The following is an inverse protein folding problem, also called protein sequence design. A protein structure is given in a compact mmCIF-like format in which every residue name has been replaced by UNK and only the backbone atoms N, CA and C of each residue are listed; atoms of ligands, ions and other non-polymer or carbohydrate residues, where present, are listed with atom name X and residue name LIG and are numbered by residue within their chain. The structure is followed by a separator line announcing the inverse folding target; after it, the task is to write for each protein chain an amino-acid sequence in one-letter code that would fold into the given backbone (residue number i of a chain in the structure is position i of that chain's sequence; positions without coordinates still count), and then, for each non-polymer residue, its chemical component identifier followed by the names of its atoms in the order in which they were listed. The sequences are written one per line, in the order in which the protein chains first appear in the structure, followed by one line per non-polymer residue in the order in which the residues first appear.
data_IF_811764530328
#
_entry.id   IF_811764530328
#
_cell.length_a   1.000
_cell.length_b   1.000
_cell.length_c   1.000
_cell.angle_alpha   90.00
_cell.angle_beta   90.00
_cell.angle_gamma   90.00
#
_symmetry.space_group_name_H-M   'P 1'
#
loop_
_entity.id
_entity.type
_entity.pdbx_description
1 polymer ?
#
# COMPACT_ATOMS: atom_id res chain seq x y z
N UNK A 1 13.29 -13.59 -2.15
CA UNK A 1 13.93 -15.06 -2.02
C UNK A 1 14.79 -15.99 -2.83
N UNK A 2 16.15 -15.56 -2.41
CA UNK A 2 17.07 -15.84 -3.54
C UNK A 2 17.37 -17.60 -3.63
N UNK A 3 17.16 -18.42 -4.75
CA UNK A 3 17.70 -19.49 -5.33
C UNK A 3 18.08 -20.44 -5.07
N UNK A 4 19.40 -19.18 -5.53
CA UNK A 4 21.10 -19.66 -5.93
C UNK A 4 21.86 -20.50 -4.76
N UNK A 5 21.66 -20.47 -3.28
CA UNK A 5 22.23 -21.59 -2.80
C UNK A 5 21.26 -22.93 -2.93
N UNK A 6 20.11 -23.40 -3.09
CA UNK A 6 19.79 -24.46 -3.01
C UNK A 6 20.39 -24.82 -4.35
N UNK A 7 20.18 -24.33 -5.43
CA UNK A 7 21.05 -24.81 -6.79
C UNK A 7 22.28 -25.35 -7.03
N UNK A 8 22.93 -24.25 -5.85
CA UNK A 8 24.74 -24.54 -5.60
C UNK A 8 24.56 -25.52 -4.57
N UNK A 9 24.11 -25.86 -4.20
CA UNK A 9 23.67 -26.95 -2.93
C UNK A 9 23.69 -28.55 -4.02
N UNK A 10 22.37 -28.06 -4.68
CA UNK A 10 22.82 -29.79 -5.71
C UNK A 10 23.06 -29.95 -6.59
N UNK A 11 24.15 -28.62 -7.08
CA UNK A 11 25.43 -28.81 -7.99
C UNK A 11 26.66 -29.11 -7.28
N UNK A 12 26.70 -29.18 -5.97
CA UNK A 12 27.99 -30.08 -5.26
C UNK A 12 27.41 -31.52 -4.67
N UNK A 13 26.31 -31.75 -4.45
CA UNK A 13 25.70 -32.49 -4.23
C UNK A 13 26.17 -33.71 -5.34
N UNK A 14 25.58 -33.03 -6.61
CA UNK A 14 25.89 -33.63 -8.11
C UNK A 14 27.21 -34.17 -8.45
N UNK A 15 28.11 -33.59 -7.61
CA UNK A 15 29.66 -33.17 -8.11
C UNK A 15 30.10 -34.60 -7.61
N UNK A 16 30.13 -34.74 -5.84
CA UNK A 16 30.21 -35.16 -4.64
C UNK A 16 29.62 -37.14 -5.36
N UNK A 17 28.40 -36.80 -5.91
CA UNK A 17 27.73 -38.33 -6.37
C UNK A 17 28.62 -38.71 -7.75
N UNK A 18 28.89 -37.87 -8.66
CA UNK A 18 29.87 -38.38 -9.99
C UNK A 18 31.30 -38.35 -9.11
N UNK A 19 31.95 -38.07 -8.61
CA UNK A 19 32.90 -38.68 -8.00
C UNK A 19 33.24 -40.22 -7.41
N UNK A 20 31.96 -40.74 -7.13
CA UNK A 20 32.19 -41.64 -6.97
C UNK A 20 31.71 -43.09 -7.93
N UNK A 21 31.28 -42.28 -9.04
CA UNK A 21 31.03 -42.41 -10.58
C UNK A 21 31.56 -42.84 -11.51
N UNK A 22 33.54 -42.36 -11.05
CA UNK A 22 34.59 -42.24 -12.10
C UNK A 22 34.25 -41.62 -12.76
N UNK A 23 35.61 -41.72 -13.66
CA UNK A 23 35.68 -40.40 -14.97
C UNK A 23 34.72 -40.18 -16.14
N UNK A 24 34.26 -41.01 -16.58
CA UNK A 24 32.76 -41.18 -17.32
C UNK A 24 31.72 -40.03 -16.50
N UNK A 25 31.07 -40.43 -15.37
CA UNK A 25 30.32 -39.88 -14.23
C UNK A 25 30.42 -38.18 -14.58
N UNK A 26 32.24 -38.42 -13.99
CA UNK A 26 32.66 -36.89 -13.61
C UNK A 26 32.27 -35.83 -14.74
N UNK A 27 32.57 -36.54 -15.94
CA UNK A 27 32.65 -35.85 -17.78
C UNK A 27 30.34 -35.49 -17.37
N UNK A 28 30.49 -36.44 -17.72
CA UNK A 28 28.87 -36.08 -17.78
C UNK A 28 28.06 -35.30 -17.14
N UNK A 29 28.51 -35.09 -15.44
CA UNK A 29 27.98 -34.16 -14.87
C UNK A 29 28.58 -32.91 -14.93
N UNK A 30 29.58 -32.68 -15.25
CA UNK A 30 30.52 -31.16 -15.53
C UNK A 30 29.63 -30.93 -16.72
N UNK A 31 28.99 -32.08 -18.40
CA UNK A 31 28.56 -31.30 -18.83
C UNK A 31 27.00 -30.91 -18.56
N UNK A 32 26.41 -31.60 -17.94
CA UNK A 32 24.93 -31.58 -17.65
C UNK A 32 24.50 -30.26 -16.14
N UNK A 33 25.82 -29.81 -15.32
CA UNK A 33 25.51 -28.82 -14.09
C UNK A 33 25.14 -27.24 -15.00
N UNK A 34 25.31 -27.02 -16.22
CA UNK A 34 24.66 -25.59 -16.64
C UNK A 34 23.39 -25.44 -16.89
N UNK A 35 22.84 -26.84 -17.78
CA UNK A 35 21.30 -26.98 -18.20
C UNK A 35 20.65 -27.77 -17.28
N UNK A 36 21.22 -28.37 -16.02
CA UNK A 36 20.13 -28.52 -15.07
C UNK A 36 19.85 -27.30 -14.00
N UNK A 37 20.97 -26.32 -13.81
CA UNK A 37 20.88 -25.06 -12.85
C UNK A 37 19.21 -24.22 -13.41
N UNK A 38 19.20 -24.23 -14.61
CA UNK A 38 18.08 -23.35 -15.05
C UNK A 38 16.84 -24.28 -15.01
N UNK A 39 16.48 -25.73 -15.11
CA UNK A 39 15.81 -26.50 -15.32
C UNK A 39 15.04 -27.01 -13.27
N UNK A 40 16.45 -26.69 -12.51
CA UNK A 40 16.19 -26.99 -11.33
C UNK A 40 15.50 -25.62 -10.44
N UNK A 41 15.76 -24.29 -11.15
CA UNK A 41 14.91 -23.24 -10.67
C UNK A 41 13.96 -22.87 -10.97
N UNK A 42 13.30 -22.98 -12.43
CA UNK A 42 11.85 -23.16 -13.06
C UNK A 42 11.39 -24.59 -12.35
N UNK A 43 11.81 -25.42 -11.80
CA UNK A 43 10.72 -26.74 -11.17
C UNK A 43 10.54 -26.15 -9.46
N UNK A 44 12.08 -25.38 -8.93
CA UNK A 44 11.44 -24.90 -7.63
C UNK A 44 10.33 -24.07 -7.84
N UNK A 45 9.91 -23.10 -8.75
CA UNK A 45 9.38 -21.89 -9.00
C UNK A 45 7.60 -22.42 -9.40
N UNK A 46 7.76 -23.32 -10.05
CA UNK A 46 6.60 -24.49 -10.10
C UNK A 46 6.11 -24.86 -9.03
N UNK A 47 6.83 -25.71 -8.31
CA UNK A 47 6.47 -26.24 -6.82
C UNK A 47 6.38 -25.27 -6.01
N UNK A 48 6.71 -24.28 -5.65
CA UNK A 48 6.18 -22.67 -4.86
C UNK A 48 5.15 -21.98 -5.40
N UNK A 49 5.10 -22.02 -6.61
CA UNK A 49 3.50 -21.53 -7.27
C UNK A 49 2.37 -22.39 -6.64
N UNK A 50 2.65 -23.75 -7.15
CA UNK A 50 1.42 -24.85 -6.76
C UNK A 50 1.35 -24.55 -5.23
N UNK A 51 1.94 -24.73 -4.61
CA UNK A 51 2.05 -24.69 -3.10
C UNK A 51 1.65 -23.73 -2.98
N UNK A 52 1.56 -22.46 -2.87
CA UNK A 52 1.44 -21.32 -2.75
C UNK A 52 -0.74 -21.27 -3.28
N UNK A 53 -0.90 -21.59 -4.37
CA UNK A 53 -2.49 -21.95 -4.78
C UNK A 53 -3.00 -22.41 -3.38
N UNK A 54 -2.73 -23.88 -3.27
CA UNK A 54 -3.06 -24.90 -2.20
C UNK A 54 -3.18 -24.11 -0.97
N UNK A 55 -2.07 -23.26 -0.26
CA UNK A 55 -2.29 -22.32 0.79
C UNK A 55 -3.38 -21.75 0.16
N UNK A 56 -3.47 -20.91 -0.47
CA UNK A 56 -4.06 -19.74 -0.71
C UNK A 56 -5.68 -20.14 -0.64
N UNK A 57 -6.36 -21.54 -1.26
CA UNK A 57 -7.57 -22.22 -0.85
C UNK A 57 -7.90 -22.23 0.32
N UNK A 58 -7.13 -22.36 1.15
CA UNK A 58 -7.25 -22.88 2.96
C UNK A 58 -7.09 -21.19 3.88
N UNK A 59 -6.66 -20.34 3.07
CA UNK A 59 -6.18 -19.16 4.13
C UNK A 59 -7.95 -18.18 3.53
N UNK A 60 -8.44 -18.56 3.05
CA UNK A 60 -9.58 -17.40 2.52
C UNK A 60 -10.18 -16.88 3.91
N UNK A 61 -10.88 -15.66 4.08
CA UNK A 61 -10.88 -14.74 2.47
C UNK A 61 -9.46 -13.99 2.54
N UNK A 62 -8.38 -14.57 3.19
CA UNK A 62 -6.92 -13.89 2.55
C UNK A 62 -5.97 -14.83 1.44
N UNK A 63 -5.00 -14.41 1.20
CA UNK A 63 -4.31 -15.26 -0.24
C UNK A 63 -2.25 -15.20 0.57
N UNK A 64 -2.31 -16.08 -0.14
CA UNK A 64 -0.50 -16.02 -0.44
C UNK A 64 -0.26 -16.38 -1.76
N UNK A 65 0.32 -14.80 -2.26
CA UNK A 65 0.45 -15.23 -3.77
C UNK A 65 2.31 -15.10 -3.79
N UNK A 66 2.94 -15.62 -5.31
CA UNK A 66 3.86 -15.57 -5.03
C UNK A 66 4.36 -14.54 -6.59
N UNK A 67 5.47 -13.22 -6.23
CA UNK A 67 5.62 -12.24 -7.01
C UNK A 67 6.74 -12.43 -7.65
N UNK A 68 7.47 -12.48 -8.72
CA UNK A 68 9.26 -12.65 -9.43
C UNK A 68 9.72 -10.78 -9.06
N UNK A 69 10.81 -11.25 -8.31
CA UNK A 69 11.58 -9.44 -8.38
C UNK A 69 12.82 -10.34 -9.65
N UNK A 70 12.64 -9.92 -10.95
CA UNK A 70 13.92 -10.49 -11.33
C UNK A 70 13.57 -11.91 -12.15
N UNK A 71 14.63 -12.77 -11.42
CA UNK A 71 14.94 -14.63 -11.14
C UNK A 71 14.22 -15.20 -9.51
N UNK A 72 14.17 -14.29 -8.69
CA UNK A 72 13.82 -14.10 -7.44
C UNK A 72 12.57 -14.35 -6.93
N UNK A 73 11.85 -15.20 -6.66
CA UNK A 73 10.05 -15.39 -5.82
C UNK A 73 10.26 -14.33 -4.49
N UNK A 74 9.14 -13.82 -4.46
CA UNK A 74 8.66 -13.29 -3.12
C UNK A 74 7.38 -13.19 -3.15
N UNK A 75 6.99 -13.40 -1.63
CA UNK A 75 5.78 -13.90 -1.11
C UNK A 75 4.94 -12.87 -0.83
N UNK A 76 4.03 -12.50 -1.41
CA UNK A 76 3.17 -11.52 -1.15
C UNK A 76 1.64 -12.15 0.09
N UNK A 77 1.63 -11.70 1.51
CA UNK A 77 0.49 -12.02 2.31
C UNK A 77 -0.65 -11.50 2.21
N UNK A 78 -1.44 -11.60 2.01
CA UNK A 78 -3.19 -10.97 2.53
C UNK A 78 -3.86 -11.57 2.92
N UNK A 79 -3.62 -10.98 4.55
CA UNK A 79 -4.74 -11.43 5.44
C UNK A 79 -6.10 -10.61 5.56
N UNK A 80 -7.02 -12.26 6.15
CA UNK A 80 -8.44 -11.44 6.12
C UNK A 80 -8.82 -10.22 6.71
N UNK A 81 -10.02 -9.72 6.06
CA UNK A 81 -10.26 -8.43 6.76
C UNK A 81 -11.57 -8.76 8.48
N UNK A 82 -10.00 -9.44 9.27
CA UNK A 82 -10.77 -9.64 10.76
C UNK A 82 -9.41 -10.19 11.28
N UNK A 83 -8.43 -10.77 11.11
CA UNK A 83 -7.79 -11.11 11.94
C UNK A 83 -6.66 -9.82 11.87
N UNK A 84 -6.44 -8.73 11.42
CA UNK A 84 -5.60 -7.70 11.52
C UNK A 84 -6.12 -6.96 12.98
N UNK A 85 -5.96 -7.56 14.41
CA UNK A 85 -5.59 -6.56 14.82
C UNK A 85 -3.85 -5.69 14.21
N UNK A 86 -3.86 -4.28 14.78
CA UNK A 86 -2.92 -3.56 14.57
C UNK A 86 -1.62 -4.41 13.86
N UNK A 87 -1.08 -4.94 12.75
CA UNK A 87 -0.02 -4.96 12.83
C UNK A 87 0.87 -4.64 13.38
N UNK A 88 1.83 -5.59 14.26
CA UNK A 88 2.63 -5.30 14.66
C UNK A 88 3.74 -4.85 13.83
N UNK A 89 3.85 -3.70 13.23
CA UNK A 89 5.08 -3.43 12.63
C UNK A 89 6.40 -3.50 13.33
N UNK A 90 6.92 -4.44 13.36
CA UNK A 90 8.20 -5.46 13.61
C UNK A 90 8.80 -4.03 13.86
N UNK A 91 9.33 -3.35 15.64
CA UNK A 91 9.48 -1.98 15.88
C UNK A 91 11.14 -2.79 15.17
N UNK A 92 11.54 -2.10 14.50
CA UNK A 92 12.83 -1.33 14.05
C UNK A 92 13.57 -0.41 14.85
N UNK A 93 14.04 -0.12 15.60
CA UNK A 93 14.68 1.03 16.25
C UNK A 93 14.25 2.36 15.95
N UNK A 94 13.63 3.26 16.54
CA UNK A 94 13.84 4.63 15.46
C UNK A 94 15.16 4.81 15.30
N UNK A 95 15.59 5.58 14.12
CA UNK A 95 16.34 5.99 13.63
C UNK A 95 15.84 6.93 12.51
N UNK A 96 16.04 8.32 12.29
CA UNK A 96 14.90 9.16 12.12
C UNK A 96 15.21 9.16 10.12
N UNK A 97 14.76 8.82 9.33
CA UNK A 97 14.90 8.80 7.68
C UNK A 97 14.29 10.29 8.05
N UNK A 98 15.58 11.20 7.50
CA UNK A 98 15.20 12.51 7.34
C UNK A 98 14.23 12.98 6.39
N UNK A 99 13.59 14.09 6.13
CA UNK A 99 12.60 14.91 5.69
C UNK A 99 13.77 14.57 4.15
N UNK A 100 12.60 14.54 2.84
CA UNK A 100 13.44 14.98 1.60
C UNK A 100 13.74 16.87 1.35
N UNK A 101 14.69 17.43 1.27
CA UNK A 101 14.94 18.54 1.22
C UNK A 101 14.06 19.38 0.80
N UNK A 102 13.87 20.75 1.43
CA UNK A 102 12.56 21.25 1.21
C UNK A 102 13.31 21.96 -0.67
N UNK A 103 12.57 21.79 -1.66
CA UNK A 103 12.41 22.46 -2.59
C UNK A 103 11.61 23.57 -2.37
N UNK A 104 12.88 24.50 -1.77
CA UNK A 104 12.47 26.14 -2.00
C UNK A 104 12.04 26.21 -3.26
N UNK A 105 10.77 26.71 -3.87
CA UNK A 105 10.37 27.30 -4.66
C UNK A 105 8.60 27.38 -4.70
N UNK A 106 8.41 28.71 -4.13
CA UNK A 106 7.02 29.53 -4.09
C UNK A 106 5.50 28.86 -5.16
N UNK A 107 4.86 29.14 -4.06
CA UNK A 107 3.31 29.06 -4.68
C UNK A 107 2.45 27.27 -4.56
N UNK A 108 1.92 26.85 -3.72
CA UNK A 108 0.69 26.36 -3.66
C UNK A 108 0.96 24.80 -3.32
N UNK A 109 1.79 24.26 -2.36
CA UNK A 109 2.49 22.89 -2.60
C UNK A 109 0.90 22.15 -2.01
N UNK A 110 0.97 21.39 -2.55
CA UNK A 110 -0.29 20.39 -2.21
C UNK A 110 0.26 19.17 -1.13
N UNK A 111 0.02 19.41 0.08
CA UNK A 111 0.56 18.34 1.34
C UNK A 111 -0.43 16.91 1.08
N UNK A 112 0.38 15.75 0.64
CA UNK A 112 -0.21 14.56 0.80
C UNK A 112 -0.87 14.05 2.27
N UNK A 113 -1.66 13.64 2.47
CA UNK A 113 -2.39 13.43 3.96
C UNK A 113 -2.95 11.73 3.45
N UNK A 114 -3.01 10.68 3.94
CA UNK A 114 -3.79 9.44 4.26
C UNK A 114 -4.88 9.60 5.26
N UNK A 115 -5.71 9.55 4.72
CA UNK A 115 -7.17 9.97 5.98
C UNK A 115 -7.84 8.01 5.88
N UNK A 116 -8.28 7.92 6.97
CA UNK A 116 -8.73 7.11 7.43
C UNK A 116 -10.93 6.78 7.83
N UNK A 117 -11.92 6.72 6.88
CA UNK A 117 -12.78 7.22 7.76
C UNK A 117 -13.49 5.90 7.55
N UNK A 118 -14.54 5.48 8.36
CA UNK A 118 -15.35 4.51 8.68
C UNK A 118 -16.22 4.45 7.57
N UNK A 119 -16.58 3.19 6.71
CA UNK A 119 -16.98 2.76 5.50
C UNK A 119 -18.12 3.77 5.06
N UNK A 120 -19.59 4.56 6.45
CA UNK A 120 -20.55 4.83 6.25
C UNK A 120 -20.13 6.34 6.04
N UNK A 121 -19.22 6.84 6.36
CA UNK A 121 -18.88 8.21 6.21
C UNK A 121 -18.46 8.65 4.73
N UNK A 122 -17.34 7.70 3.95
CA UNK A 122 -17.20 7.47 2.72
C UNK A 122 -18.04 7.39 2.03
N UNK A 123 -19.13 6.43 2.45
CA UNK A 123 -20.41 7.08 1.30
C UNK A 123 -20.83 7.67 1.29
N UNK A 124 -21.10 8.15 2.57
CA UNK A 124 -21.73 9.68 2.15
C UNK A 124 -21.20 11.15 1.58
N UNK A 125 -20.22 10.80 1.72
CA UNK A 125 -18.71 12.00 1.29
C UNK A 125 -19.16 11.90 -0.21
N UNK A 126 -18.63 10.41 -0.91
CA UNK A 126 -19.04 9.92 -1.93
C UNK A 126 -20.49 10.83 -2.86
N UNK A 127 -21.35 10.41 -2.55
CA UNK A 127 -22.95 11.14 -2.77
C UNK A 127 -22.73 12.52 -2.53
N UNK A 128 -22.38 12.86 -1.56
CA UNK A 128 -22.29 14.45 -1.50
C UNK A 128 -21.36 15.00 -2.02
N UNK A 129 -20.36 14.83 -3.19
CA UNK A 129 -19.30 14.97 -4.14
C UNK A 129 -20.23 14.52 -5.34
N UNK A 130 -20.96 13.66 -5.91
CA UNK A 130 -21.58 13.22 -6.83
C UNK A 130 -22.41 14.28 -7.03
N UNK A 131 -23.20 14.63 -6.24
CA UNK A 131 -24.48 15.79 -6.13
C UNK A 131 -24.25 16.97 -6.94
N UNK A 132 -23.00 17.52 -5.98
CA UNK A 132 -22.37 18.43 -6.48
C UNK A 132 -21.64 18.51 -7.88
N UNK A 133 -21.57 17.56 -8.68
CA UNK A 133 -19.86 17.57 -9.60
C UNK A 133 -18.87 17.28 -9.53
N UNK A 134 -18.65 17.45 -8.33
CA UNK A 134 -17.42 17.21 -7.94
C UNK A 134 -16.23 16.05 -7.97
N UNK A 135 -15.02 15.58 -7.80
CA UNK A 135 -14.42 14.62 -6.88
C UNK A 135 -14.32 14.70 -5.69
N UNK A 136 -14.41 13.46 -4.98
CA UNK A 136 -14.24 13.00 -3.59
C UNK A 136 -12.95 14.29 -3.07
N UNK A 137 -12.22 14.28 -3.56
CA UNK A 137 -10.63 14.89 -3.36
C UNK A 137 -10.92 16.86 -3.29
N UNK A 138 -11.78 17.04 -4.21
CA UNK A 138 -12.21 18.48 -4.34
C UNK A 138 -13.27 18.94 -3.76
N UNK A 139 -14.33 18.18 -3.56
CA UNK A 139 -15.51 17.85 -2.17
C UNK A 139 -14.83 17.88 -1.14
N UNK A 140 -13.71 17.30 -0.27
CA UNK A 140 -13.14 17.18 0.75
C UNK A 140 -12.53 18.36 1.26
N UNK A 141 -11.53 18.75 0.29
CA UNK A 141 -10.52 19.95 0.25
C UNK A 141 -11.06 20.86 0.37
N UNK A 142 -12.66 21.48 -0.15
CA UNK A 142 -13.31 22.45 0.27
C UNK A 142 -14.04 22.37 1.02
N UNK A 143 -15.06 20.99 1.67
CA UNK A 143 -15.60 20.96 2.89
C UNK A 143 -14.59 21.18 4.18
N UNK A 144 -12.93 21.12 4.07
CA UNK A 144 -12.10 21.04 4.99
C UNK A 144 -11.97 22.61 5.13
N UNK A 145 -11.62 23.17 4.05
CA UNK A 145 -11.50 24.92 3.83
C UNK A 145 -12.91 25.41 4.65
N UNK A 146 -14.07 25.31 4.37
CA UNK A 146 -14.92 25.46 5.05
C UNK A 146 -15.02 25.62 6.26
N UNK A 147 -14.34 24.61 6.69
CA UNK A 147 -14.44 24.50 8.26
C UNK A 147 -13.26 25.27 9.04
N UNK A 148 -12.14 25.10 8.61
CA UNK A 148 -11.06 26.12 8.94
C UNK A 148 -11.46 27.39 8.53
N UNK A 149 -12.11 28.04 7.59
CA UNK A 149 -12.19 29.48 7.40
C UNK A 149 -13.91 30.08 8.20
N UNK A 150 -14.44 28.63 8.45
CA UNK A 150 -15.59 29.19 9.42
C UNK A 150 -15.46 28.76 10.74
N UNK A 151 -14.56 28.21 11.51
CA UNK A 151 -13.79 28.40 12.48
C UNK A 151 -13.51 29.92 13.13
N UNK A 152 -12.83 30.71 12.10
CA UNK A 152 -12.33 32.24 12.07
C UNK A 152 -13.52 33.45 12.19
N UNK A 153 -14.74 33.26 12.21
CA UNK A 153 -15.49 34.63 11.52
C UNK A 153 -15.84 34.64 13.26
N UNK A 154 -15.29 36.24 13.64
CA UNK A 154 -15.48 36.43 14.68
C UNK A 154 -17.10 37.32 14.89
N UNK A 155 -17.08 36.55 15.75
CA UNK A 155 -18.56 37.16 16.18
C UNK A 155 -18.81 38.77 16.47
N UNK A 156 -19.55 38.91 14.73
CA UNK A 156 -19.75 40.90 14.83
C UNK A 156 -20.92 40.59 15.35
N UNK A 157 -20.83 41.14 16.73
CA UNK A 157 -21.40 42.42 17.18
C UNK A 157 -22.69 43.10 16.45
N UNK A 158 -23.77 42.89 16.65
CA UNK A 158 -24.93 43.71 16.58
C UNK A 158 -25.15 44.91 15.61
N UNK A 159 -26.18 44.33 14.20
CA UNK A 159 -26.72 46.00 13.71
C UNK A 159 -28.18 45.43 14.23
N UNK A 160 -28.85 46.01 16.02
CA UNK A 160 -30.03 46.33 16.00
C UNK A 160 -30.50 47.74 15.37
N UNK A 161 -31.45 47.14 14.40
CA UNK A 161 -32.37 48.03 13.42
C UNK A 161 -32.98 49.22 14.57
N UNK A 162 -32.53 50.41 14.76
CA UNK A 162 -33.19 51.54 16.01
C UNK A 162 -33.81 52.14 14.05
N UNK A 163 -34.83 51.34 14.54
CA UNK A 163 -36.09 52.06 13.43
C UNK A 163 -36.52 53.48 13.91
N UNK A 164 -36.06 54.45 13.40
CA UNK A 164 -36.34 55.70 13.78
C UNK A 164 -38.19 55.78 13.63
N UNK A 165 -38.59 56.46 14.74
CA UNK A 165 -39.91 57.39 15.07
C UNK A 165 -39.82 58.37 14.40
N UNK A 166 -40.89 58.54 13.31
CA UNK A 166 -40.98 59.77 12.52
C UNK A 166 -42.63 59.37 12.63
N UNK A 167 -43.07 60.72 13.72
CA UNK A 167 -44.45 61.47 14.10
C UNK A 167 -45.44 62.27 12.72
N UNK A 168 -46.39 61.75 12.21
CA UNK A 168 -47.30 62.08 11.59
C UNK A 168 -48.80 62.00 12.06
N UNK A 169 -49.38 62.42 12.74
CA UNK A 169 -49.62 63.90 12.75
C UNK A 169 -51.78 63.87 11.74
N UNK A 170 -52.39 64.13 13.10
CA UNK A 170 -53.76 63.75 13.00
C UNK A 170 -54.21 65.51 12.61
N UNK A 171 -55.26 65.51 11.37
CA UNK A 171 -56.38 66.40 11.75
C UNK A 171 -57.55 66.23 10.70
N UNK A 172 -58.66 66.05 11.74
CA UNK A 172 -59.96 66.14 11.57
C UNK A 172 -61.12 65.16 10.96
#
# INVERSE_FOLDING_TARGET
MDLTPYVDTLRRELAVAAEAGGDDARELAERLTTPLESATRLTMLNVLSAAMDEITRELAPGSVDVRLRGLDPDFVVTLPPGDSGPPEVAAAPAEPLAAPPPTDGDDGGIARVNLRLPAHLKARAEEAANREGLSVNAWLVRAVSAAVDGGTRPRTTEKTHTVGQNFTGWVR
#
